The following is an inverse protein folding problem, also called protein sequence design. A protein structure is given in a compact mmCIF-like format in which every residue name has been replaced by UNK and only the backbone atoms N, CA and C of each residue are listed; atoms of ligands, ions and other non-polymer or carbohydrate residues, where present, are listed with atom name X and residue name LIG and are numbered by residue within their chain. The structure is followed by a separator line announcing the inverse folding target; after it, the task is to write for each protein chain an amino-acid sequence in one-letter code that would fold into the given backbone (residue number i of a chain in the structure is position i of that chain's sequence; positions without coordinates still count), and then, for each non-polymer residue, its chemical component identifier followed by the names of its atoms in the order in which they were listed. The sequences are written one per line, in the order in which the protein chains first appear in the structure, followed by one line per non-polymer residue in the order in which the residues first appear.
data_IF_772516592777
#
_entry.id   IF_772516592777
#
_cell.length_a   1.000
_cell.length_b   1.000
_cell.length_c   1.000
_cell.angle_alpha   90.00
_cell.angle_beta   90.00
_cell.angle_gamma   90.00
#
_symmetry.space_group_name_H-M   'P 1'
#
loop_
_entity.id
_entity.type
_entity.pdbx_description
1 polymer ?
#
# COMPACT_ATOMS: atom_id res chain seq x y z
N UNK A 1 -1.55 -41.29 -43.19
CA UNK A 1 -1.68 -40.52 -44.33
C UNK A 1 -2.80 -39.88 -43.86
N UNK A 2 -2.63 -38.34 -42.65
CA UNK A 2 -2.55 -37.19 -42.43
C UNK A 2 -2.37 -37.29 -40.65
N UNK A 3 -1.54 -36.66 -40.11
CA UNK A 3 -1.50 -36.45 -38.45
C UNK A 3 -1.19 -34.84 -39.15
N UNK A 4 -2.27 -34.21 -39.41
CA UNK A 4 -2.89 -32.60 -39.60
C UNK A 4 -3.49 -32.50 -38.18
N UNK A 5 -2.81 -31.59 -37.25
CA UNK A 5 -2.13 -30.33 -37.56
C UNK A 5 -3.55 -29.33 -37.08
N UNK A 6 -4.00 -29.54 -35.90
CA UNK A 6 -4.71 -28.61 -35.05
C UNK A 6 -3.49 -28.00 -33.88
N UNK A 7 -2.57 -27.69 -34.26
CA UNK A 7 -1.58 -26.74 -33.54
C UNK A 7 -2.87 -25.49 -32.51
N UNK A 8 -3.33 -25.71 -32.08
CA UNK A 8 -4.22 -24.94 -30.97
C UNK A 8 -3.53 -23.69 -31.11
N UNK A 9 -3.69 -22.84 -31.93
CA UNK A 9 -3.17 -21.31 -32.13
C UNK A 9 -2.86 -21.13 -30.78
N UNK A 10 -1.47 -20.94 -30.29
CA UNK A 10 -1.20 -20.25 -28.71
C UNK A 10 -0.57 -18.40 -29.17
N UNK A 11 -2.20 -18.13 -29.21
CA UNK A 11 -2.03 -16.53 -29.25
C UNK A 11 -1.29 -16.26 -27.95
N UNK A 12 0.52 -16.04 -29.05
CA UNK A 12 1.38 -15.48 -28.01
C UNK A 12 1.42 -14.14 -27.92
N UNK A 13 0.72 -13.38 -27.00
CA UNK A 13 0.37 -11.83 -26.90
C UNK A 13 1.92 -11.71 -25.97
N UNK A 14 2.88 -11.29 -26.72
CA UNK A 14 4.06 -10.39 -26.03
C UNK A 14 3.54 -9.00 -25.37
N UNK A 15 3.23 -8.48 -24.59
CA UNK A 15 2.96 -7.33 -24.16
C UNK A 15 4.60 -6.51 -24.34
N UNK A 16 4.12 -5.46 -25.46
CA UNK A 16 5.38 -4.57 -25.99
C UNK A 16 4.90 -3.15 -24.89
N UNK A 17 5.84 -2.99 -24.29
CA UNK A 17 6.05 -1.43 -23.56
C UNK A 17 6.76 -0.84 -24.55
N UNK A 18 6.06 0.39 -25.39
CA UNK A 18 6.91 0.99 -26.28
C UNK A 18 8.17 1.97 -25.61
N UNK A 19 8.84 2.18 -26.30
CA UNK A 19 10.22 2.82 -25.47
C UNK A 19 9.16 4.07 -25.19
N UNK A 20 8.79 4.41 -25.72
CA UNK A 20 8.03 6.03 -25.32
C UNK A 20 7.14 5.98 -24.32
N UNK A 21 6.93 5.33 -24.09
CA UNK A 21 6.35 5.11 -22.35
C UNK A 21 4.34 5.13 -22.91
N UNK A 22 4.13 4.73 -23.96
CA UNK A 22 2.47 4.69 -24.53
C UNK A 22 1.96 3.27 -24.39
N UNK A 23 1.61 2.77 -23.86
CA UNK A 23 0.45 1.58 -23.99
C UNK A 23 -0.37 1.96 -24.98
N UNK A 24 -0.76 1.21 -26.01
CA UNK A 24 -1.61 1.32 -26.73
C UNK A 24 -2.46 0.31 -26.61
N UNK A 25 -4.00 0.26 -26.75
CA UNK A 25 -5.23 -0.43 -26.09
C UNK A 25 -4.45 -1.83 -24.99
N UNK A 26 -4.82 -1.62 -23.67
CA UNK A 26 -4.46 -2.14 -22.69
C UNK A 26 -5.57 -3.77 -22.75
N UNK A 27 -4.64 -5.07 -22.94
CA UNK A 27 -5.03 -5.75 -22.31
C UNK A 27 -5.97 -6.53 -20.62
N UNK A 28 -5.98 -4.84 -20.25
CA UNK A 28 -6.51 -4.96 -19.03
C UNK A 28 -7.94 -4.40 -18.69
N UNK A 29 -8.09 -3.89 -20.16
CA UNK A 29 -9.53 -3.23 -20.18
C UNK A 29 -10.75 -4.11 -20.08
N UNK A 30 -11.43 -4.11 -19.64
CA UNK A 30 -13.17 -4.52 -19.57
C UNK A 30 -14.08 -3.54 -19.77
N UNK A 31 -15.42 -3.67 -20.50
CA UNK A 31 -16.71 -2.83 -20.36
C UNK A 31 -17.25 -3.42 -19.53
N UNK A 32 -17.77 -2.88 -18.74
CA UNK A 32 -18.54 -3.38 -17.61
C UNK A 32 -19.71 -1.90 -16.59
N UNK A 33 -20.47 -2.06 -16.57
CA UNK A 33 -21.77 -1.16 -15.74
C UNK A 33 -20.84 -0.87 -14.32
N UNK A 34 -21.31 0.65 -14.42
CA UNK A 34 -21.17 1.20 -12.95
C UNK A 34 -22.09 1.66 -12.31
N UNK A 35 -22.07 1.41 -11.02
CA UNK A 35 -23.47 1.57 -10.17
C UNK A 35 -23.80 2.80 -10.27
N UNK A 36 -23.02 3.92 -10.34
CA UNK A 36 -23.32 5.08 -10.46
C UNK A 36 -23.04 5.96 -11.73
N UNK A 37 -23.16 4.55 -12.76
CA UNK A 37 -23.33 5.35 -14.03
C UNK A 37 -24.66 5.50 -14.65
N UNK A 38 -24.61 5.54 -16.00
CA UNK A 38 -25.88 5.90 -16.65
C UNK A 38 -26.61 4.01 -16.71
N UNK A 39 -28.04 3.85 -16.94
CA UNK A 39 -28.46 2.88 -16.79
C UNK A 39 -27.94 2.38 -18.43
N UNK A 40 -27.74 0.96 -18.74
CA UNK A 40 -27.21 0.78 -19.85
C UNK A 40 -25.79 0.96 -20.66
N UNK A 41 -25.37 1.66 -20.22
CA UNK A 41 -24.29 2.29 -20.06
C UNK A 41 -22.96 1.32 -19.75
N UNK A 42 -21.49 1.01 -20.18
CA UNK A 42 -20.91 0.34 -20.33
C UNK A 42 -19.63 1.13 -19.69
N UNK A 43 -18.89 1.13 -19.00
CA UNK A 43 -17.89 1.82 -18.77
C UNK A 43 -16.43 0.97 -18.48
N UNK A 44 -15.27 1.60 -19.40
CA UNK A 44 -13.78 1.00 -19.48
C UNK A 44 -13.05 0.54 -18.28
N UNK A 45 -13.13 -0.32 -17.50
CA UNK A 45 -12.57 -0.34 -16.49
C UNK A 45 -11.52 -1.46 -16.37
N UNK A 46 -10.23 -1.21 -15.33
CA UNK A 46 -9.55 -2.26 -15.22
C UNK A 46 -9.64 -3.88 -15.47
N UNK A 47 -9.55 -4.95 -16.13
CA UNK A 47 -10.07 -6.12 -15.75
C UNK A 47 -8.99 -6.92 -14.33
N UNK A 48 -7.96 -6.24 -14.35
CA UNK A 48 -6.79 -6.54 -12.56
C UNK A 48 -6.78 -5.56 -11.86
N UNK A 49 -6.87 -5.50 -10.64
CA UNK A 49 -6.24 -4.27 -10.04
C UNK A 49 -5.25 -4.35 -9.36
N UNK A 50 -4.75 -5.82 -9.33
CA UNK A 50 -3.49 -5.43 -8.54
C UNK A 50 -2.56 -6.68 -9.55
N UNK A 51 -1.52 -7.20 -9.34
CA UNK A 51 -0.20 -8.06 -9.55
C UNK A 51 -0.10 -8.99 -7.87
N UNK A 52 0.41 -10.25 -8.31
CA UNK A 52 1.26 -10.83 -7.19
C UNK A 52 2.68 -11.24 -7.87
N UNK A 53 3.55 -10.89 -7.32
CA UNK A 53 4.87 -11.22 -7.91
C UNK A 53 5.36 -11.79 -7.07
N UNK A 54 5.96 -12.87 -7.53
CA UNK A 54 6.86 -13.96 -6.83
C UNK A 54 8.47 -13.43 -7.28
N UNK A 55 9.29 -12.84 -5.78
CA UNK A 55 10.30 -12.45 -6.16
C UNK A 55 11.30 -13.37 -6.59
N UNK A 56 11.35 -14.61 -5.89
CA UNK A 56 12.03 -15.63 -5.67
C UNK A 56 11.81 -16.84 -7.28
N UNK A 57 10.89 -17.13 -7.61
CA UNK A 57 10.52 -17.61 -8.72
C UNK A 57 9.97 -16.87 -10.16
N UNK A 58 10.42 -15.91 -10.32
CA UNK A 58 10.27 -14.68 -11.07
C UNK A 58 8.77 -14.70 -11.48
N UNK A 59 7.83 -15.22 -10.79
CA UNK A 59 6.20 -15.35 -11.43
C UNK A 59 5.51 -13.83 -11.00
N UNK A 60 4.37 -13.88 -11.96
CA UNK A 60 3.75 -13.01 -11.36
C UNK A 60 2.07 -13.25 -12.11
N UNK A 61 1.07 -13.16 -11.56
CA UNK A 61 -0.18 -13.24 -11.40
C UNK A 61 -1.02 -12.09 -11.10
N UNK A 62 -2.80 -11.60 -11.91
CA UNK A 62 -3.24 -11.19 -11.53
C UNK A 62 -4.00 -11.38 -10.44
N UNK A 63 -4.04 -10.45 -9.10
CA UNK A 63 -4.05 -10.27 -7.99
C UNK A 63 -4.98 -9.09 -7.64
N UNK A 64 -6.46 -9.60 -6.64
CA UNK A 64 -6.90 -8.37 -6.29
C UNK A 64 -7.01 -8.67 -4.48
N UNK A 65 -6.60 -7.79 -3.56
CA UNK A 65 -6.59 -7.85 -2.28
C UNK A 65 -8.17 -7.54 -1.95
N UNK A 66 -8.62 -8.82 -1.41
CA UNK A 66 -10.41 -8.58 -0.76
C UNK A 66 -10.28 -7.71 0.40
N UNK A 67 -11.27 -6.78 -0.41
CA UNK A 67 -11.93 -5.56 0.43
C UNK A 67 -12.06 -6.24 2.09
N UNK A 68 -11.46 -5.20 2.94
CA UNK A 68 -11.23 -5.39 4.52
C UNK A 68 -9.86 -6.59 5.22
N UNK A 69 -9.82 -6.97 4.04
CA UNK A 69 -8.71 -8.19 3.98
C UNK A 69 -7.11 -7.77 4.19
N UNK A 70 -7.30 -6.31 3.93
CA UNK A 70 -5.85 -5.91 4.27
C UNK A 70 -4.86 -5.83 5.39
N UNK A 71 -4.01 -6.54 5.25
CA UNK A 71 -3.54 -6.64 6.11
C UNK A 71 -1.86 -6.40 6.15
N UNK A 72 -1.90 -5.37 6.39
CA UNK A 72 -0.26 -4.58 6.35
C UNK A 72 0.41 -3.69 7.74
N UNK A 73 1.10 -3.54 8.02
CA UNK A 73 1.67 -2.99 9.43
C UNK A 73 1.38 -1.42 9.00
N UNK A 74 0.83 -0.99 9.90
CA UNK A 74 0.10 0.60 10.13
C UNK A 74 -0.81 0.78 8.78
N UNK A 75 -1.64 -0.15 8.48
CA UNK A 75 -2.14 0.36 7.29
C UNK A 75 -2.81 1.76 7.66
N UNK A 76 -3.90 2.10 8.32
CA UNK A 76 -4.40 3.37 8.53
C UNK A 76 -3.37 4.43 8.40
N UNK A 77 -2.30 4.57 8.93
CA UNK A 77 -1.31 5.94 8.86
C UNK A 77 -0.59 5.51 7.34
N UNK A 78 -0.17 4.22 6.44
CA UNK A 78 -0.10 4.34 5.42
C UNK A 78 -0.91 4.98 4.05
N UNK A 79 -2.01 4.50 4.50
CA UNK A 79 -3.21 5.30 3.77
C UNK A 79 -3.34 6.48 3.94
N UNK A 80 -2.89 7.64 4.83
CA UNK A 80 -2.90 9.14 5.20
C UNK A 80 -1.98 9.36 4.29
N UNK A 81 -0.63 8.73 4.53
CA UNK A 81 0.56 8.93 3.44
C UNK A 81 0.44 8.68 2.11
N UNK A 82 -0.71 8.80 1.36
CA UNK A 82 -0.74 8.21 -0.12
C UNK A 82 -0.51 9.93 -0.70
N UNK A 83 -0.17 10.95 -0.27
CA UNK A 83 0.01 12.22 -0.79
C UNK A 83 1.02 11.94 -1.82
N UNK A 84 0.73 12.68 -2.92
CA UNK A 84 2.16 13.05 -3.82
C UNK A 84 2.86 13.36 -3.27
N UNK A 85 4.35 12.00 -3.53
CA UNK A 85 5.58 11.99 -3.09
C UNK A 85 6.05 11.26 -1.80
N UNK A 86 4.84 10.48 -1.22
CA UNK A 86 5.28 9.47 -0.91
C UNK A 86 6.28 8.45 -1.51
N UNK A 87 7.41 8.20 -1.06
CA UNK A 87 8.31 7.13 -1.96
C UNK A 87 8.86 6.22 -0.89
N UNK A 88 8.88 4.93 -1.34
CA UNK A 88 9.62 3.82 -0.35
C UNK A 88 9.23 3.55 0.77
N UNK A 89 8.88 2.42 1.19
CA UNK A 89 9.01 1.73 2.07
C UNK A 89 10.52 1.13 3.00
N UNK A 90 11.41 0.97 2.46
CA UNK A 90 12.95 0.75 2.90
C UNK A 90 13.93 1.84 2.56
N UNK A 91 15.04 1.89 3.00
CA UNK A 91 16.01 2.59 2.94
C UNK A 91 16.75 2.54 1.56
N UNK A 92 17.30 3.17 0.89
CA UNK A 92 18.25 3.33 -0.08
C UNK A 92 19.26 3.34 -0.05
N UNK A 93 20.42 2.82 -0.62
CA UNK A 93 22.04 2.49 -0.88
C UNK A 93 22.49 4.19 -0.86
N UNK A 94 22.06 5.01 -1.62
CA UNK A 94 22.18 6.73 -1.49
C UNK A 94 21.58 7.78 -0.85
N UNK A 95 21.13 6.98 0.65
CA UNK A 95 20.57 7.92 1.26
C UNK A 95 21.76 7.48 2.32
N UNK A 96 22.81 6.75 2.16
CA UNK A 96 23.27 6.94 3.84
C UNK A 96 22.69 6.26 5.00
N UNK A 97 22.85 6.73 5.96
CA UNK A 97 22.44 6.47 7.06
C UNK A 97 21.34 7.71 7.41
N UNK A 98 19.54 6.65 8.18
CA UNK A 98 19.09 7.75 8.06
C UNK A 98 18.39 7.62 9.67
N UNK A 99 18.55 8.64 10.34
CA UNK A 99 17.81 8.61 11.51
C UNK A 99 16.47 8.30 11.94
N UNK A 100 15.87 7.20 12.54
CA UNK A 100 14.57 6.64 12.47
C UNK A 100 14.08 6.70 13.95
N UNK A 101 12.77 6.60 13.86
CA UNK A 101 12.19 6.35 15.25
C UNK A 101 11.72 4.59 15.29
N UNK A 102 11.65 3.79 16.45
CA UNK A 102 11.02 2.67 16.84
C UNK A 102 9.82 3.02 17.08
N UNK A 103 9.28 3.19 16.32
CA UNK A 103 7.69 3.71 16.63
C UNK A 103 7.20 5.04 16.69
N UNK A 104 5.69 5.42 17.26
CA UNK A 104 5.53 6.82 16.55
C UNK A 104 6.00 8.04 18.08
N UNK A 105 5.26 9.08 17.62
CA UNK A 105 5.63 9.42 18.33
C UNK A 105 5.24 10.03 20.05
N UNK A 106 3.86 9.70 19.83
CA UNK A 106 3.27 10.07 21.17
C UNK A 106 2.31 8.75 21.74
N UNK A 107 2.27 8.98 22.75
CA UNK A 107 1.60 7.41 23.43
C UNK A 107 -0.43 7.21 22.84
N UNK A 108 -0.59 8.62 22.30
CA UNK A 108 -1.87 8.37 21.66
C UNK A 108 -1.68 7.62 20.76
N UNK A 109 -1.25 8.15 19.84
CA UNK A 109 -0.99 7.46 18.28
C UNK A 109 -0.55 6.25 18.60
N UNK A 110 0.07 5.85 19.52
CA UNK A 110 0.47 4.65 19.30
C UNK A 110 -0.32 3.67 20.06
N UNK A 111 -1.25 4.12 21.14
CA UNK A 111 -2.49 3.01 21.14
C UNK A 111 -3.75 3.20 20.09
N UNK A 112 -3.70 4.16 18.93
CA UNK A 112 -4.28 4.15 17.98
C UNK A 112 -3.99 3.40 17.49
N UNK A 113 -2.86 3.50 16.77
CA UNK A 113 -2.11 2.32 15.67
C UNK A 113 -1.84 0.52 16.64
N UNK A 114 -2.60 0.72 17.25
CA UNK A 114 -2.27 -0.89 18.05
C UNK A 114 -0.50 -1.21 18.33
N UNK A 115 0.06 0.18 18.37
CA UNK A 115 1.75 -0.16 18.47
C UNK A 115 2.14 -0.28 20.62
N UNK A 116 3.49 -1.17 20.52
CA UNK A 116 3.54 -1.09 21.65
C UNK A 116 4.32 0.51 22.23
N UNK A 117 4.38 1.05 23.34
CA UNK A 117 5.20 2.74 23.35
C UNK A 117 6.65 1.64 23.68
N UNK A 118 7.44 2.75 22.83
CA UNK A 118 9.22 2.60 23.01
C UNK A 118 9.57 3.99 23.55
N UNK A 119 10.36 3.75 24.82
CA UNK A 119 10.72 4.09 25.64
C UNK A 119 12.10 5.33 24.90
N UNK A 120 11.36 7.10 25.50
CA UNK A 120 12.15 7.96 24.58
C UNK A 120 14.07 7.53 24.39
N UNK A 121 14.21 7.09 25.14
CA UNK A 121 15.91 6.62 25.38
C UNK A 121 16.47 5.66 24.25
N UNK A 122 15.53 4.67 23.69
CA UNK A 122 15.57 3.85 22.71
C UNK A 122 15.18 4.00 21.49
N UNK A 123 14.42 4.97 20.94
CA UNK A 123 13.22 5.21 20.62
C UNK A 123 14.14 5.65 18.93
N UNK A 124 15.35 6.47 19.57
CA UNK A 124 15.64 7.52 18.03
C UNK A 124 17.04 6.18 17.87
N UNK A 125 16.87 5.77 16.43
CA UNK A 125 18.31 5.08 16.15
C UNK A 125 18.56 5.38 14.81
N UNK A 126 20.03 5.28 14.52
CA UNK A 126 20.26 5.61 12.84
C UNK A 126 20.47 4.18 12.12
N UNK A 127 19.86 3.94 10.66
CA UNK A 127 19.68 2.76 9.98
C UNK A 127 20.23 3.00 8.79
N UNK A 128 21.22 2.57 8.04
CA UNK A 128 21.91 2.21 6.75
C UNK A 128 20.62 0.72 6.36
N UNK A 129 20.74 0.91 4.85
CA UNK A 129 20.23 0.07 4.15
C UNK A 129 21.01 -1.34 4.16
N UNK A 130 22.60 -1.35 5.00
CA UNK A 130 23.21 -3.12 5.31
C UNK A 130 22.33 -2.56 7.20
N UNK A 131 22.35 -2.28 7.57
CA UNK A 131 21.45 -2.27 8.99
C UNK A 131 19.93 -3.06 9.10
N UNK A 132 19.50 -2.38 7.99
CA UNK A 132 17.56 -2.98 7.95
C UNK A 132 17.40 -4.06 6.98
N UNK A 133 18.63 -4.35 6.27
CA UNK A 133 18.58 -5.31 5.72
C UNK A 133 19.09 -6.56 6.46
N UNK A 134 19.56 -6.92 7.62
CA UNK A 134 19.93 -7.35 8.87
C UNK A 134 19.29 -7.61 9.78
N UNK A 135 18.58 -6.69 9.88
CA UNK A 135 17.23 -7.10 10.85
C UNK A 135 16.14 -7.49 10.40
N UNK A 136 16.04 -7.21 8.71
CA UNK A 136 15.05 -8.03 8.00
C UNK A 136 15.24 -9.23 7.96
N UNK A 137 16.18 -10.05 7.54
CA UNK A 137 17.16 -11.50 7.27
C UNK A 137 16.70 -12.19 9.19
N UNK A 138 17.58 -11.09 10.08
CA UNK A 138 17.14 -11.84 11.34
C UNK A 138 15.35 -12.20 11.53
N UNK A 139 14.85 -11.23 11.30
CA UNK A 139 13.31 -11.33 12.03
C UNK A 139 12.34 -12.91 10.88
N UNK A 140 13.51 -12.91 9.69
CA UNK A 140 12.97 -14.03 9.15
C UNK A 140 13.38 -15.28 9.56
N UNK A 141 14.80 -15.25 10.53
CA UNK A 141 15.48 -16.00 11.37
C UNK A 141 14.63 -16.61 12.55
N UNK A 142 13.85 -15.59 13.18
CA UNK A 142 13.41 -15.79 14.32
C UNK A 142 11.99 -16.44 14.01
N UNK A 143 11.41 -16.15 12.80
CA UNK A 143 10.27 -16.91 12.55
C UNK A 143 9.71 -18.71 12.13
N UNK A 144 10.77 -19.14 13.28
CA UNK A 144 10.58 -21.05 13.53
C UNK A 144 10.73 -21.60 12.01
N UNK A 145 10.47 -22.57 12.26
CA UNK A 145 10.93 -23.50 11.22
C UNK A 145 9.27 -23.81 10.35
N UNK A 146 7.72 -23.73 11.04
CA UNK A 146 6.84 -23.73 9.66
C UNK A 146 6.11 -22.73 9.32
N UNK A 147 5.77 -22.78 8.04
CA UNK A 147 5.33 -21.67 6.82
C UNK A 147 4.64 -20.73 7.63
N UNK A 148 3.70 -21.27 8.84
CA UNK A 148 2.75 -20.26 9.68
C UNK A 148 3.07 -19.50 10.37
N UNK A 149 4.37 -19.92 11.59
CA UNK A 149 5.43 -19.40 12.45
C UNK A 149 5.79 -18.24 11.24
N UNK A 150 6.80 -18.51 10.32
CA UNK A 150 7.22 -17.44 9.41
C UNK A 150 6.54 -16.24 8.72
N UNK A 151 4.79 -16.56 8.67
CA UNK A 151 3.97 -16.06 8.08
C UNK A 151 3.38 -14.94 8.89
N UNK A 152 3.47 -15.59 10.12
CA UNK A 152 3.17 -14.41 11.39
C UNK A 152 4.18 -13.59 12.24
N UNK A 153 5.55 -13.75 11.77
CA UNK A 153 6.53 -12.54 12.25
C UNK A 153 6.32 -11.35 11.25
N UNK A 154 6.02 -10.42 12.19
CA UNK A 154 6.11 -8.84 11.47
C UNK A 154 7.23 -8.53 10.88
N UNK A 155 7.69 -8.62 9.47
CA UNK A 155 9.01 -7.82 9.01
C UNK A 155 9.18 -6.52 9.43
N UNK A 156 10.28 -6.15 9.36
CA UNK A 156 10.44 -4.42 9.80
C UNK A 156 9.94 -3.54 8.62
N UNK A 157 9.53 -2.90 8.57
CA UNK A 157 9.11 -1.67 7.60
C UNK A 157 9.44 0.10 8.46
N UNK A 158 9.87 0.46 7.34
CA UNK A 158 10.37 2.08 7.54
C UNK A 158 8.84 2.46 7.11
N UNK A 159 8.22 3.05 7.82
CA UNK A 159 7.13 4.42 7.57
C UNK A 159 7.88 5.62 7.40
N UNK A 160 8.16 6.46 6.11
CA UNK A 160 8.45 7.55 6.04
C UNK A 160 7.65 8.47 6.69
N UNK A 161 8.28 9.80 7.02
CA UNK A 161 7.54 10.66 7.20
C UNK A 161 6.57 11.39 5.92
N UNK A 162 5.48 11.64 6.04
CA UNK A 162 4.83 12.28 5.11
C UNK A 162 4.58 13.80 5.69
N UNK A 163 3.17 14.30 5.05
CA UNK A 163 3.15 15.85 5.51
C UNK A 163 1.33 15.68 5.46
N UNK A 164 1.30 16.20 6.24
CA UNK A 164 -0.35 16.26 6.55
C UNK A 164 -0.93 17.40 7.71
N UNK A 165 -1.73 17.85 7.43
CA UNK A 165 -2.75 19.04 8.61
C UNK A 165 -3.53 17.72 9.49
N UNK A 166 -3.98 17.98 10.30
CA UNK A 166 -4.73 17.81 11.48
C UNK A 166 -6.23 18.74 10.88
N UNK A 167 -7.25 17.36 10.11
CA UNK A 167 -8.30 18.09 9.77
C UNK A 167 -9.15 18.18 10.99
N UNK A 168 -9.69 19.53 10.97
CA UNK A 168 -10.77 19.81 11.86
C UNK A 168 -12.33 19.88 11.56
N UNK A 169 -13.03 19.77 11.99
CA UNK A 169 -14.74 19.54 12.27
C UNK A 169 -15.09 18.01 11.38
N UNK A 170 -14.21 17.16 11.54
CA UNK A 170 -14.96 16.21 10.57
C UNK A 170 -15.31 15.06 11.47
N UNK A 171 -16.82 15.61 11.81
CA UNK A 171 -17.84 14.88 12.97
C UNK A 171 -18.94 13.57 12.15
N UNK A 172 -18.57 13.57 11.27
CA UNK A 172 -19.47 13.18 10.45
C UNK A 172 -18.70 11.86 8.94
N UNK A 173 -18.21 11.71 8.92
CA UNK A 173 -17.00 10.62 8.51
C UNK A 173 -17.63 9.55 7.44
N UNK A 174 -18.36 8.77 8.69
CA UNK A 174 -19.49 7.97 8.40
C UNK A 174 -20.24 8.11 7.38
N UNK A 175 -20.83 9.60 7.84
CA UNK A 175 -22.13 10.19 7.40
C UNK A 175 -22.01 10.43 5.67
N UNK A 176 -20.66 10.33 5.09
CA UNK A 176 -20.23 10.64 4.26
C UNK A 176 -20.87 9.76 3.02
N UNK A 177 -22.03 9.97 1.73
CA UNK A 177 -21.81 8.60 0.97
C UNK A 177 -20.41 8.63 0.40
N UNK A 178 -20.40 7.53 0.05
CA UNK A 178 -19.30 6.72 -0.95
C UNK A 178 -18.83 7.74 -1.64
N UNK A 179 -19.91 7.96 -2.77
CA UNK A 179 -19.72 9.14 -3.72
C UNK A 179 -18.64 9.99 -3.75
N UNK A 180 -18.59 10.49 -2.24
CA UNK A 180 -17.58 11.98 -1.85
C UNK A 180 -16.58 11.18 -1.91
N UNK A 181 -15.83 10.23 -1.80
CA UNK A 181 -14.93 9.32 -1.85
C UNK A 181 -14.65 9.28 -3.26
N UNK A 182 -15.43 8.87 -3.79
CA UNK A 182 -15.31 8.26 -5.03
C UNK A 182 -14.89 9.42 -6.10
N UNK A 183 -15.92 10.72 -6.25
CA UNK A 183 -15.20 12.04 -6.65
C UNK A 183 -13.77 12.93 -6.93
N UNK A 184 -13.18 12.23 -5.22
CA UNK A 184 -11.84 12.34 -5.32
C UNK A 184 -10.92 11.79 -6.26
N UNK A 185 -11.48 10.41 -6.90
CA UNK A 185 -11.02 9.88 -7.52
C UNK A 185 -9.97 10.54 -9.12
N UNK A 186 -9.34 9.51 -9.53
CA UNK A 186 -8.50 10.06 -10.75
C UNK A 186 -9.79 9.50 -11.98
N UNK A 187 -10.49 8.22 -11.66
CA UNK A 187 -11.35 7.53 -12.55
C UNK A 187 -12.08 6.49 -11.37
N UNK A 188 -13.14 7.54 -10.98
CA UNK A 188 -14.40 7.12 -10.28
C UNK A 188 -14.60 5.64 -9.90
N UNK A 189 -15.05 5.21 -11.69
CA UNK A 189 -15.74 3.74 -12.39
C UNK A 189 -14.53 3.17 -12.28
N UNK A 190 -13.83 2.92 -11.74
CA UNK A 190 -12.53 1.88 -12.13
C UNK A 190 -12.19 1.61 -10.32
N UNK A 191 -12.39 2.63 -9.52
CA UNK A 191 -11.83 1.83 -7.94
C UNK A 191 -12.55 0.78 -7.42
N UNK A 192 -11.63 0.26 -6.68
CA UNK A 192 -11.97 -1.04 -6.05
C UNK A 192 -12.90 -0.58 -4.82
N UNK A 193 -13.66 -1.85 -4.84
CA UNK A 193 -15.41 -1.55 -3.98
C UNK A 193 -15.02 -1.10 -2.82
N UNK A 194 -14.02 -0.72 -1.99
CA UNK A 194 -13.35 -0.84 -1.22
C UNK A 194 -12.67 0.99 -0.91
N UNK A 195 -12.47 1.09 -2.24
CA UNK A 195 -11.88 2.96 -2.47
C UNK A 195 -12.57 3.55 -1.05
N UNK A 196 -13.30 3.74 -1.01
CA UNK A 196 -14.36 5.34 0.00
C UNK A 196 -13.76 4.64 1.10
N UNK A 197 -13.72 3.18 1.77
CA UNK A 197 -13.61 3.09 3.12
C UNK A 197 -12.16 3.24 3.46
N UNK A 198 -11.02 3.03 2.29
CA UNK A 198 -9.76 3.60 2.69
C UNK A 198 -9.88 5.19 2.80
N UNK A 199 -10.80 5.82 1.83
CA UNK A 199 -10.63 6.97 2.32
C UNK A 199 -11.07 7.62 3.52
N UNK A 200 -11.92 6.65 3.98
CA UNK A 200 -11.99 7.17 5.23
C UNK A 200 -11.81 6.71 6.52
N UNK A 201 -11.03 5.74 6.41
CA UNK A 201 -9.98 5.44 6.97
C UNK A 201 -8.67 6.72 7.16
N UNK A 202 -8.39 7.39 5.87
CA UNK A 202 -7.74 8.27 5.73
C UNK A 202 -7.94 9.44 6.58
N UNK A 203 -8.83 10.15 6.58
CA UNK A 203 -9.35 10.97 7.14
C UNK A 203 -10.10 10.90 8.63
N UNK A 204 -10.31 9.86 8.86
CA UNK A 204 -10.43 9.61 10.14
C UNK A 204 -8.67 9.43 10.78
N UNK A 205 -7.79 9.06 10.36
CA UNK A 205 -6.59 9.43 11.18
C UNK A 205 -6.39 10.69 11.02
N UNK A 206 -6.52 11.76 9.87
CA UNK A 206 -6.09 13.16 9.81
C UNK A 206 -7.39 13.68 10.86
N UNK A 207 -8.15 13.46 11.13
CA UNK A 207 -9.10 13.76 11.93
C UNK A 207 -8.54 13.80 13.41
N UNK A 208 -8.16 13.14 13.96
CA UNK A 208 -7.04 12.37 15.50
C UNK A 208 -5.89 13.10 15.10
N UNK A 209 -5.05 13.43 14.42
CA UNK A 209 -3.63 13.54 14.70
C UNK A 209 -3.22 14.86 13.29
N UNK A 210 -2.33 15.13 13.77
CA UNK A 210 -1.16 15.99 12.69
C UNK A 210 -0.19 15.19 12.49
N UNK A 211 0.91 15.40 11.90
CA UNK A 211 2.22 14.58 11.21
C UNK A 211 2.80 14.52 12.74
N UNK A 212 3.21 15.51 13.68
CA UNK A 212 4.12 15.82 14.62
C UNK A 212 3.39 14.97 15.72
N UNK A 213 2.10 14.87 15.63
CA UNK A 213 1.64 13.99 16.84
C UNK A 213 2.14 12.10 16.47
N UNK A 214 1.92 11.94 15.72
CA UNK A 214 3.06 10.48 14.80
C UNK A 214 4.30 10.33 14.67
N UNK A 215 5.05 11.50 13.83
CA UNK A 215 6.37 11.59 13.81
C UNK A 215 7.18 12.62 14.42
N UNK A 216 8.32 11.99 15.05
CA UNK A 216 8.88 12.84 15.78
C UNK A 216 10.05 13.83 15.08
N UNK A 217 9.99 15.11 15.31
CA UNK A 217 10.94 15.80 14.04
C UNK A 217 12.11 15.55 14.48
N UNK A 218 12.80 15.97 12.95
CA UNK A 218 14.02 15.17 13.28
C UNK A 218 14.41 14.04 12.59
N UNK A 219 13.38 13.10 12.47
CA UNK A 219 13.44 11.70 12.25
C UNK A 219 12.81 11.67 10.97
N UNK A 220 13.47 10.77 9.99
CA UNK A 220 13.10 10.46 8.57
C UNK A 220 11.64 9.56 8.56
N UNK A 221 11.41 8.87 9.76
CA UNK A 221 10.16 8.35 9.88
C UNK A 221 9.82 7.37 11.08
N UNK A 222 9.22 6.42 10.96
CA UNK A 222 9.06 5.27 12.02
C UNK A 222 9.51 4.18 11.33
N UNK A 223 10.46 2.80 11.98
CA UNK A 223 10.75 1.25 11.96
C UNK A 223 10.03 1.10 13.02
N UNK A 224 9.04 -0.09 12.30
CA UNK A 224 8.07 -0.65 12.91
C UNK A 224 8.64 -2.11 12.61
#
# INVERSE_FOLDING_TARGET
KENDGVDADLVRIEHRLREDGVCFWSFNTVLRQWAMGRAGELYSCPASLGLLVDVGGGCCWPATVQPGTRNYPLAALRNTLMQPGYRWTCPLEREGTLRVRRGVATARAASYFGLQPVPPTESVCDVSLAAYVAAFLRRCEEGGETEEERASVSLPILVRRGVWEKMENIRMLDDLPDSFFLMTSTTPHCEPSDFAALGRQRLGVMSEFCVDDVFEEGTVGILV
#
